data_IF_036546750259
#
_entry.id   IF_036546750259
#
_cell.length_a   1.000
_cell.length_b   1.000
_cell.length_c   1.000
_cell.angle_alpha   90.00
_cell.angle_beta   90.00
_cell.angle_gamma   90.00
#
_symmetry.space_group_name_H-M   'P 1'
#
loop_
_entity.id
_entity.type
_entity.pdbx_description
1 polymer ?
#
# COMPACT_ATOMS: atom_id res chain seq x y z
N UNK A 1 5.88 -4.58 18.40
CA UNK A 1 6.62 -4.37 18.96
C UNK A 1 8.10 -4.22 18.69
N UNK A 2 8.51 -5.18 17.85
CA UNK A 2 10.06 -5.68 17.80
C UNK A 2 10.50 -4.67 16.42
N UNK A 3 9.81 -4.24 15.47
CA UNK A 3 9.81 -3.64 14.35
C UNK A 3 9.47 -2.23 14.57
N UNK A 4 9.09 -1.68 15.89
CA UNK A 4 9.67 -0.41 16.07
C UNK A 4 11.05 -0.49 17.24
N UNK A 5 11.74 -0.74 17.23
CA UNK A 5 13.16 -1.03 17.38
C UNK A 5 14.15 0.12 16.33
N UNK A 6 14.83 0.84 17.49
CA UNK A 6 15.85 1.73 16.77
C UNK A 6 16.80 0.98 16.53
N UNK A 7 17.33 -0.64 17.16
CA UNK A 7 18.78 -1.02 16.52
C UNK A 7 18.25 -1.73 15.10
N UNK A 8 18.63 -1.50 13.96
CA UNK A 8 18.65 -1.87 12.66
C UNK A 8 18.87 -3.43 12.79
N UNK A 9 19.65 -4.74 13.56
CA UNK A 9 19.74 -6.08 13.57
C UNK A 9 18.77 -6.45 13.91
N UNK A 10 17.83 -6.04 15.36
CA UNK A 10 16.49 -6.68 15.62
C UNK A 10 15.67 -6.14 14.73
N UNK A 11 15.77 -5.21 13.97
CA UNK A 11 14.28 -4.90 13.00
C UNK A 11 14.44 -5.93 11.57
N UNK A 12 15.73 -6.05 11.17
CA UNK A 12 16.34 -6.63 9.96
C UNK A 12 16.09 -8.45 10.63
N UNK A 13 16.31 -8.83 11.91
CA UNK A 13 16.34 -10.45 12.05
C UNK A 13 14.35 -10.53 12.50
N UNK A 14 13.85 -10.00 12.97
CA UNK A 14 12.40 -10.02 12.96
C UNK A 14 12.04 -9.94 11.26
N UNK A 15 12.13 -8.89 10.60
CA UNK A 15 11.81 -8.99 9.26
C UNK A 15 11.89 -10.90 8.46
N UNK A 16 13.43 -10.76 8.69
CA UNK A 16 13.13 -12.77 8.44
C UNK A 16 12.75 -13.34 8.96
N UNK A 17 12.30 -13.13 10.41
CA UNK A 17 11.53 -13.96 11.30
C UNK A 17 10.31 -13.83 10.43
N UNK A 18 9.16 -12.38 10.17
CA UNK A 18 8.22 -12.78 9.72
C UNK A 18 8.01 -12.82 8.63
N UNK A 19 9.17 -12.84 7.63
CA UNK A 19 8.96 -13.44 6.24
C UNK A 19 9.06 -14.85 6.65
N UNK A 20 9.61 -15.95 7.16
CA UNK A 20 9.62 -17.12 7.37
C UNK A 20 8.68 -17.77 7.53
N UNK A 21 7.58 -16.89 8.50
CA UNK A 21 6.41 -17.35 9.33
C UNK A 21 5.12 -16.99 7.72
N UNK A 22 5.16 -16.11 7.42
CA UNK A 22 4.11 -15.61 6.29
C UNK A 22 4.60 -17.05 4.98
N UNK A 23 6.12 -17.46 4.93
CA UNK A 23 6.27 -18.65 4.23
C UNK A 23 5.39 -20.22 4.05
N UNK A 24 5.06 -20.23 5.89
CA UNK A 24 5.34 -22.04 6.09
C UNK A 24 3.88 -21.77 6.62
N UNK A 25 3.08 -20.60 7.48
CA UNK A 25 1.75 -20.01 8.41
C UNK A 25 0.59 -19.46 7.82
N UNK A 26 0.79 -19.65 6.13
CA UNK A 26 0.02 -18.53 5.76
C UNK A 26 -1.91 -18.37 6.25
N UNK A 27 -2.47 -19.41 6.19
CA UNK A 27 -3.61 -19.45 6.74
C UNK A 27 -4.00 -19.66 8.20
N UNK A 28 -3.37 -19.82 9.07
CA UNK A 28 -3.39 -19.37 10.32
C UNK A 28 -3.42 -17.82 11.10
N UNK A 29 -2.21 -17.32 10.30
CA UNK A 29 -1.87 -15.81 10.35
C UNK A 29 -3.27 -14.59 9.64
N UNK A 30 -3.97 -15.06 8.68
CA UNK A 30 -4.78 -14.30 8.23
C UNK A 30 -5.75 -13.29 8.77
N UNK A 31 -6.06 -13.88 9.23
CA UNK A 31 -6.92 -12.37 10.56
C UNK A 31 -5.35 -11.77 11.27
N UNK A 32 -4.36 -11.83 11.41
CA UNK A 32 -3.32 -10.79 11.96
C UNK A 32 -2.74 -10.30 10.89
N UNK A 33 -2.95 -10.25 9.34
CA UNK A 33 -2.70 -9.73 8.42
C UNK A 33 -2.73 -8.71 8.40
N UNK A 34 -4.10 -7.63 8.74
CA UNK A 34 -4.43 -6.42 8.55
C UNK A 34 -3.52 -6.03 9.54
N UNK A 35 -3.90 -5.90 10.81
CA UNK A 35 -2.51 -5.20 11.49
C UNK A 35 -0.90 -5.48 11.34
N UNK A 36 -0.65 -6.63 10.55
CA UNK A 36 1.14 -6.92 10.01
C UNK A 36 1.31 -5.69 9.13
N UNK A 37 0.25 -5.73 7.85
CA UNK A 37 0.66 -4.76 6.71
C UNK A 37 0.79 -3.45 7.23
N UNK A 38 -0.71 -2.98 7.96
CA UNK A 38 -0.51 -1.63 8.83
C UNK A 38 1.03 -1.23 9.80
N UNK A 39 1.57 -2.08 10.59
CA UNK A 39 3.10 -2.33 11.91
C UNK A 39 4.02 -1.79 10.50
N UNK A 40 4.30 -2.81 9.22
CA UNK A 40 5.29 -2.84 8.27
C UNK A 40 5.14 -1.24 7.63
N UNK A 41 3.96 -0.93 6.90
CA UNK A 41 3.83 0.43 6.31
C UNK A 41 4.30 1.16 6.80
N UNK A 42 3.82 1.61 8.10
CA UNK A 42 4.29 2.31 9.34
C UNK A 42 5.79 2.94 9.46
N UNK A 43 6.03 1.37 9.75
CA UNK A 43 7.75 1.36 9.69
C UNK A 43 8.24 2.20 8.67
N UNK A 44 7.71 1.69 7.36
CA UNK A 44 8.99 1.72 5.99
C UNK A 44 8.07 3.69 5.89
N UNK A 45 7.34 4.07 6.05
CA UNK A 45 6.82 5.25 6.46
C UNK A 45 7.91 6.14 7.47
N UNK A 46 8.46 5.59 8.20
CA UNK A 46 9.68 6.28 9.18
C UNK A 46 10.65 6.00 9.19
N UNK A 47 11.37 4.76 8.55
CA UNK A 47 12.78 4.09 8.08
C UNK A 47 13.14 4.77 6.89
N UNK A 48 14.80 5.43 6.97
CA UNK A 48 15.25 6.07 6.38
C UNK A 48 16.39 5.34 5.90
N UNK A 49 16.83 3.55 6.25
CA UNK A 49 17.15 2.84 6.15
C UNK A 49 16.72 2.38 4.87
N UNK A 50 17.45 2.22 3.66
CA UNK A 50 17.12 2.01 2.10
C UNK A 50 16.94 0.29 2.15
N UNK A 51 17.53 -0.67 3.09
CA UNK A 51 17.47 -1.83 3.28
C UNK A 51 16.61 -2.18 3.73
N UNK A 52 16.05 -1.81 4.60
CA UNK A 52 15.04 -1.67 5.82
C UNK A 52 13.60 -1.83 4.87
N UNK A 53 13.35 -0.86 4.14
CA UNK A 53 12.40 -0.63 3.24
C UNK A 53 12.46 -1.88 2.22
N UNK A 54 13.26 -2.20 1.57
CA UNK A 54 13.11 -3.00 0.70
C UNK A 54 12.61 -4.63 0.91
N UNK A 55 13.16 -4.16 2.11
CA UNK A 55 13.18 -5.62 2.83
C UNK A 55 11.53 -5.70 3.58
N UNK A 56 10.90 -4.94 3.97
CA UNK A 56 9.00 -4.43 4.29
C UNK A 56 8.91 -4.96 3.04
N UNK A 57 8.90 -3.91 1.83
CA UNK A 57 8.38 -4.23 0.74
C UNK A 57 8.42 -6.13 0.18
N UNK A 58 9.29 -7.02 0.48
CA UNK A 58 9.54 -7.88 0.04
C UNK A 58 8.48 -8.59 1.24
N UNK A 59 7.94 -8.23 2.22
CA UNK A 59 7.36 -9.12 3.36
C UNK A 59 5.73 -8.70 3.06
N UNK A 60 5.69 -7.43 2.59
CA UNK A 60 4.00 -6.92 1.73
C UNK A 60 3.92 -7.71 1.06
N UNK A 61 4.80 -7.67 0.16
CA UNK A 61 4.30 -8.74 -0.60
C UNK A 61 3.92 -10.06 -1.01
N UNK A 62 4.68 -10.79 0.01
CA UNK A 62 4.03 -12.05 0.37
C UNK A 62 2.75 -11.92 0.98
N UNK A 63 2.65 -11.34 1.98
CA UNK A 63 1.28 -10.71 2.99
C UNK A 63 0.28 -11.09 1.32
N UNK A 64 0.24 -10.00 0.58
CA UNK A 64 -1.07 -9.53 -0.12
C UNK A 64 -1.85 -10.47 -0.85
N UNK A 65 -1.06 -11.42 -1.79
CA UNK A 65 -1.85 -12.72 -2.86
C UNK A 65 -2.57 -13.40 -1.87
N UNK A 66 -2.44 -13.30 -0.19
CA UNK A 66 -2.79 -14.45 1.02
C UNK A 66 -3.80 -13.87 1.20
N UNK A 67 -4.41 -12.00 1.35
CA UNK A 67 -5.35 -11.97 2.22
C UNK A 67 -6.35 -11.94 1.85
N UNK A 68 -7.23 -12.53 2.79
CA UNK A 68 -8.55 -12.95 2.56
C UNK A 68 -9.69 -11.65 2.42
N UNK A 69 -10.51 -11.59 1.16
CA UNK A 69 -11.39 -10.68 1.54
C UNK A 69 -12.21 -10.05 2.57
N UNK A 70 -12.15 -10.28 3.61
CA UNK A 70 -12.72 -10.29 4.91
C UNK A 70 -11.63 -9.08 5.46
N UNK A 71 -10.37 -10.00 5.06
CA UNK A 71 -9.35 -9.01 5.99
C UNK A 71 -8.37 -7.91 4.39
N UNK A 72 -9.10 -7.92 3.14
CA UNK A 72 -8.68 -6.88 2.44
C UNK A 72 -9.58 -5.58 2.83
N UNK A 73 -11.12 -5.73 2.82
CA UNK A 73 -11.98 -4.42 3.25
C UNK A 73 -11.23 -3.89 4.26
N UNK A 74 -10.82 -4.47 5.89
CA UNK A 74 -10.35 -3.72 7.14
C UNK A 74 -8.74 -2.83 6.65
N UNK A 75 -8.13 -3.57 5.43
CA UNK A 75 -6.96 -2.85 5.30
C UNK A 75 -7.42 -1.69 4.42
N UNK A 76 -7.75 -1.64 3.72
CA UNK A 76 -8.58 -1.23 2.31
C UNK A 76 -9.05 0.48 3.06
N UNK A 77 -9.92 0.45 4.41
CA UNK A 77 -10.51 0.77 5.20
C UNK A 77 -9.52 1.99 5.99
N UNK A 78 -8.57 1.34 6.56
CA UNK A 78 -7.73 2.14 6.65
C UNK A 78 -6.31 2.44 6.04
N UNK A 79 -6.33 2.17 4.99
CA UNK A 79 -5.62 3.21 3.78
C UNK A 79 -6.45 4.09 3.37
N UNK A 80 -7.50 4.37 3.77
CA UNK A 80 -8.54 5.70 2.92
C UNK A 80 -8.45 6.45 4.06
N UNK A 81 -8.91 5.89 5.02
CA UNK A 81 -8.57 7.00 6.31
C UNK A 81 -7.11 7.71 6.33
N UNK A 82 -5.67 7.24 6.11
CA UNK A 82 -4.48 7.36 6.27
C UNK A 82 -3.92 8.08 5.35
N UNK A 83 -4.37 8.19 3.68
CA UNK A 83 -4.40 8.61 2.68
C UNK A 83 -3.90 9.91 2.43
N UNK A 84 -5.33 10.72 3.14
CA UNK A 84 -4.87 12.54 2.92
C UNK A 84 -3.80 12.84 4.12
N UNK A 85 -2.96 12.10 4.88
CA UNK A 85 -1.99 12.48 5.43
C UNK A 85 -0.91 13.40 4.41
N UNK A 86 0.01 14.17 5.59
CA UNK A 86 1.45 14.86 4.79
C UNK A 86 2.41 13.71 4.93
N UNK A 87 2.07 12.53 5.17
CA UNK A 87 3.54 11.72 5.44
C UNK A 87 3.45 11.50 3.43
N UNK A 88 4.49 12.04 2.62
CA UNK A 88 4.54 11.27 1.45
C UNK A 88 5.21 9.99 1.58
N UNK A 89 5.58 10.06 1.67
CA UNK A 89 6.29 7.99 1.87
C UNK A 89 4.97 6.94 2.37
N UNK A 90 4.23 7.25 3.33
CA UNK A 90 2.76 7.28 3.65
C UNK A 90 2.13 6.45 2.73
N UNK A 91 1.91 7.81 1.63
CA UNK A 91 0.92 8.26 1.05
C UNK A 91 1.29 7.02 -0.70
N UNK A 92 2.83 7.31 -0.33
CA UNK A 92 3.60 6.63 -1.78
C UNK A 92 3.47 5.05 -1.11
N UNK A 93 3.51 4.49 -0.46
CA UNK A 93 3.59 3.22 -0.11
C UNK A 93 2.34 2.30 -0.17
N UNK A 94 1.15 3.08 0.12
CA UNK A 94 -0.25 2.74 -0.39
C UNK A 94 -0.53 2.79 -1.37
N UNK A 95 -0.40 3.82 -1.91
CA UNK A 95 -0.75 4.05 -3.50
C UNK A 95 -0.06 2.74 -4.09
N UNK A 96 1.03 2.64 -4.31
CA UNK A 96 2.07 1.47 -4.61
C UNK A 96 1.41 -0.14 -4.11
N UNK A 97 1.07 -0.22 -3.31
CA UNK A 97 0.14 -1.59 -2.72
C UNK A 97 -0.75 -2.10 -3.34
N UNK A 98 -2.03 -0.39 -4.24
CA UNK A 98 -2.72 -0.65 -4.42
C UNK A 98 -2.96 -0.58 -5.92
N UNK A 99 -2.08 -0.16 -6.37
CA UNK A 99 -1.50 -0.25 -7.99
C UNK A 99 -0.98 -1.59 -8.56
N UNK A 100 -0.46 -1.93 -7.56
CA UNK A 100 0.59 -3.39 -7.70
C UNK A 100 -0.42 -4.59 -7.08
N UNK A 101 -1.40 -4.68 -6.32
CA UNK A 101 -2.28 -5.88 -6.22
C UNK A 101 -3.59 -5.97 -6.22
N UNK A 102 -4.13 -6.76 -6.78
CA UNK A 102 -5.54 -7.41 -7.11
C UNK A 102 -6.29 -7.23 -5.81
N UNK A 103 -6.73 -5.97 -5.09
CA UNK A 103 -7.80 -5.71 -3.81
C UNK A 103 -9.01 -5.63 -4.83
N UNK A 104 -9.60 -6.25 -4.22
CA UNK A 104 -11.05 -6.19 -4.57
C UNK A 104 -11.52 -4.76 -3.86
N UNK A 105 -11.45 -3.57 -4.56
CA UNK A 105 -11.87 -2.19 -4.62
C UNK A 105 -13.38 -1.93 -5.29
N UNK A 106 -14.22 -1.40 -4.58
CA UNK A 106 -15.20 -0.41 -5.17
C UNK A 106 -14.70 0.59 -5.72
N UNK A 107 -15.65 0.94 -6.75
CA UNK A 107 -16.05 2.25 -7.76
C UNK A 107 -15.61 3.52 -6.97
N UNK A 108 -15.64 4.12 -5.70
CA UNK A 108 -15.39 5.18 -4.80
C UNK A 108 -14.61 4.80 -4.09
N UNK A 109 -14.02 3.98 -3.59
CA UNK A 109 -12.40 3.49 -3.14
C UNK A 109 -10.97 3.36 -3.92
N UNK A 110 -11.34 3.60 -5.37
CA UNK A 110 -10.99 3.77 -6.18
C UNK A 110 -10.68 5.26 -6.57
N UNK A 111 -11.59 5.69 -6.30
CA UNK A 111 -11.54 7.24 -7.20
C UNK A 111 -10.84 8.01 -5.35
N UNK A 112 -11.37 7.24 -4.75
CA UNK A 112 -10.15 8.21 -3.53
C UNK A 112 -8.98 7.83 -3.81
N UNK A 113 -8.28 6.85 -4.25
CA UNK A 113 -6.76 6.30 -4.37
C UNK A 113 -6.49 7.09 -6.05
N UNK A 114 -7.42 7.28 -6.59
CA UNK A 114 -7.13 8.23 -7.79
C UNK A 114 -6.87 9.66 -7.46
N UNK A 115 -7.35 10.12 -6.90
CA UNK A 115 -7.37 11.77 -6.17
C UNK A 115 -6.06 12.29 -6.47
N UNK A 116 -5.31 11.02 -5.63
CA UNK A 116 -3.46 11.48 -5.76
C UNK A 116 -2.91 11.90 -6.78
N UNK A 117 -3.43 11.61 -8.08
CA UNK A 117 -2.79 12.37 -9.13
C UNK A 117 -2.66 13.71 -8.87
N UNK A 118 -3.19 14.38 -7.91
CA UNK A 118 -3.13 16.09 -6.92
C UNK A 118 -2.32 16.08 -6.48
N UNK A 119 -1.23 14.94 -5.69
CA UNK A 119 -0.54 14.67 -4.51
C UNK A 119 1.13 15.76 -5.43
N UNK A 120 1.19 16.56 -4.67
CA UNK A 120 2.84 17.19 -4.80
C UNK A 120 4.13 16.47 -5.28
N UNK A 121 3.95 15.02 -4.73
CA UNK A 121 5.38 14.06 -4.28
C UNK A 121 4.73 13.39 -5.93
N UNK A 122 5.87 13.84 -7.24
CA UNK A 122 5.58 12.77 -8.51
C UNK A 122 5.60 11.11 -8.39
N UNK A 123 6.41 10.65 -7.32
CA UNK A 123 6.25 9.29 -6.67
C UNK A 123 4.82 9.10 -6.80
N UNK A 124 4.12 9.85 -5.67
CA UNK A 124 2.92 9.68 -5.18
C UNK A 124 1.52 9.64 -6.38
N UNK A 125 1.78 11.01 -7.29
CA UNK A 125 0.94 11.14 -8.44
C UNK A 125 1.21 9.24 -9.66
N UNK A 126 2.33 8.99 -9.32
CA UNK A 126 2.73 7.73 -10.36
C UNK A 126 2.30 7.03 -9.88
N UNK A 127 1.90 6.41 -8.65
CA UNK A 127 1.14 5.59 -8.36
C UNK A 127 -0.13 5.37 -8.42
N UNK A 128 -0.70 6.66 -8.69
CA UNK A 128 -2.39 7.43 -8.53
C UNK A 128 -2.68 7.01 -10.09
N UNK A 129 -1.82 6.61 -11.27
CA UNK A 129 -1.47 7.00 -12.41
C UNK A 129 -1.62 5.46 -12.84
N UNK A 130 -0.69 4.34 -11.71
CA UNK A 130 -0.99 3.11 -12.00
C UNK A 130 -2.49 2.53 -11.99
N UNK A 131 -2.65 3.28 -10.43
CA UNK A 131 -4.21 2.87 -10.00
C UNK A 131 -5.51 3.03 -11.23
N UNK A 132 -5.67 4.25 -11.63
CA UNK A 132 -6.24 4.89 -12.94
C UNK A 132 -6.21 3.82 -13.82
N UNK A 133 -5.01 3.43 -14.43
CA UNK A 133 -4.91 2.35 -15.86
C UNK A 133 -5.49 1.09 -15.40
N UNK A 134 -5.23 0.54 -14.32
CA UNK A 134 -5.74 -0.86 -13.78
C UNK A 134 -6.80 -0.61 -13.57
N UNK A 135 -7.57 0.46 -13.34
CA UNK A 135 -9.01 0.49 -13.08
C UNK A 135 -9.79 0.92 -14.07
N UNK A 136 -9.41 1.84 -15.27
CA UNK A 136 -9.86 2.73 -16.00
C UNK A 136 -11.14 1.94 -16.42
N UNK A 137 -11.60 0.68 -16.32
CA UNK A 137 -12.66 0.17 -17.12
C UNK A 137 -14.10 -0.22 -16.26
N UNK A 138 -13.40 0.09 -15.00
CA UNK A 138 -13.94 0.14 -13.40
C UNK A 138 -14.64 1.32 -13.10
N UNK A 139 -14.32 2.53 -13.35
CA UNK A 139 -14.57 3.98 -13.19
C UNK A 139 -15.32 3.97 -14.39
N UNK A 140 -15.27 3.35 -14.91
CA UNK A 140 -16.55 3.95 -16.46
C UNK A 140 -15.71 5.53 -16.97
N UNK A 141 -15.67 5.18 -18.53
CA UNK A 141 -15.12 6.27 -19.22
C UNK A 141 -16.27 7.62 -19.66
N UNK A 142 -15.99 8.17 -18.47
CA UNK A 142 -17.02 9.68 -18.56
C UNK A 142 -16.81 10.73 -17.21
N UNK A 143 -15.52 10.04 -16.09
CA UNK A 143 -15.17 11.24 -14.75
C UNK A 143 -14.55 12.22 -15.35
N UNK A 144 -14.50 13.20 -14.45
CA UNK A 144 -13.54 14.68 -14.67
C UNK A 144 -12.22 14.35 -14.54
N UNK A 145 -11.67 13.31 -14.57
CA UNK A 145 -10.41 12.76 -14.03
C UNK A 145 -9.46 12.74 -15.48
N UNK A 146 -10.45 12.43 -16.85
CA UNK A 146 -9.87 12.30 -17.98
C UNK A 146 -9.62 13.63 -18.69
N UNK A 147 -10.08 15.09 -18.17
CA UNK A 147 -10.22 16.36 -18.68
C UNK A 147 -8.98 16.83 -17.30
N UNK A 148 -8.54 16.31 -16.49
CA UNK A 148 -7.16 16.45 -15.43
C UNK A 148 -5.93 15.68 -16.31
N UNK A 149 -6.14 14.47 -15.94
CA UNK A 149 -4.77 13.68 -16.72
C UNK A 149 -4.36 14.19 -18.39
N UNK A 150 -5.60 15.19 -18.93
CA UNK A 150 -5.21 15.49 -20.55
C UNK A 150 -4.41 16.67 -20.41
N UNK A 151 -4.66 17.69 -19.19
CA UNK A 151 -4.06 18.77 -19.35
C UNK A 151 -2.21 18.82 -18.33
N UNK A 152 -1.94 17.66 -18.09
CA UNK A 152 -0.56 17.43 -17.38
C UNK A 152 0.48 16.86 -18.68
N UNK A 153 -0.55 16.30 -19.87
CA UNK A 153 -0.08 16.06 -21.23
C UNK A 153 1.20 16.66 -22.12
N UNK A 154 0.60 18.16 -21.64
CA UNK A 154 1.55 19.36 -22.23
C UNK A 154 2.59 19.32 -21.32
#
# INVERSE_FOLDING_TARGET
KLLSSIRSGVVTKTLFTVNDLFKYGHDQLNSFYPQILIDLITKFALTTQKFVSERIEQVIEQILPNLKPENQSKFIQWAIENISTKHVQLKYIIAHIISTTDLNLSNDEILVFVQLYQDSDQKVRKEARNIYQKHKNEIGVNSQIDEIILREGE
#
